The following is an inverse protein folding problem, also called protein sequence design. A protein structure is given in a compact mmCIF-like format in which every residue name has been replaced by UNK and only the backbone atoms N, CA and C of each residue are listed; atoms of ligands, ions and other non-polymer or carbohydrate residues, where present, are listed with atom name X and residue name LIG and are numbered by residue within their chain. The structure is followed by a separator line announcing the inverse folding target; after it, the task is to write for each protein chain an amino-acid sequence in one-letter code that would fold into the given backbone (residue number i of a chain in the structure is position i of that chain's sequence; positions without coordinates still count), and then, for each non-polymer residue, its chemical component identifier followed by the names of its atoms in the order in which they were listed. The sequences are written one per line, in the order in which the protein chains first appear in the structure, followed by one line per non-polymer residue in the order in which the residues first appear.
data_IF_009623859472
#
_entry.id   IF_009623859472
#
_cell.length_a   1.000
_cell.length_b   1.000
_cell.length_c   1.000
_cell.angle_alpha   90.00
_cell.angle_beta   90.00
_cell.angle_gamma   90.00
#
_symmetry.space_group_name_H-M   'P 1'
#
loop_
_entity.id
_entity.type
_entity.pdbx_description
1 polymer ?
#
# COMPACT_ATOMS: atom_id res chain seq x y z
N UNK A 1 -11.86 18.60 -2.71
CA UNK A 1 -12.23 18.06 -1.58
C UNK A 1 -10.83 17.23 -0.55
N UNK A 2 -10.50 17.91 0.15
CA UNK A 2 -9.61 16.82 0.46
C UNK A 2 -9.55 15.63 1.59
N UNK A 3 -9.75 14.52 1.58
CA UNK A 3 -9.53 13.57 2.09
C UNK A 3 -8.31 13.62 3.58
N UNK A 4 -8.99 13.93 5.04
CA UNK A 4 -8.02 14.21 6.03
C UNK A 4 -6.98 12.55 6.04
N UNK A 5 -5.70 12.10 6.24
CA UNK A 5 -5.11 10.90 6.76
C UNK A 5 -5.85 10.80 8.00
N UNK A 6 -7.20 10.82 7.98
CA UNK A 6 -7.83 10.22 9.25
C UNK A 6 -7.16 8.57 9.41
N UNK A 7 -6.77 8.24 10.17
CA UNK A 7 -6.41 6.69 9.94
C UNK A 7 -7.55 5.46 9.31
N UNK A 8 -7.03 5.23 8.17
CA UNK A 8 -8.28 4.62 7.91
C UNK A 8 -8.45 3.39 8.61
N UNK A 9 -9.50 3.36 9.79
CA UNK A 9 -9.84 2.36 10.35
C UNK A 9 -10.12 1.31 9.71
N UNK A 10 -9.56 -0.19 9.28
CA UNK A 10 -9.67 -0.89 8.77
C UNK A 10 -10.43 -2.15 9.67
N UNK A 11 -11.31 -1.03 10.52
CA UNK A 11 -11.97 -1.83 11.79
C UNK A 11 -13.07 -2.90 11.39
N UNK A 12 -13.60 -2.84 9.97
CA UNK A 12 -14.41 -3.55 8.93
C UNK A 12 -14.18 -3.52 7.29
N UNK A 13 -13.20 -3.51 7.35
CA UNK A 13 -12.53 -4.10 6.17
C UNK A 13 -11.55 -5.05 5.69
N UNK A 14 -12.08 -5.90 4.64
CA UNK A 14 -11.21 -6.73 4.31
C UNK A 14 -9.72 -6.41 3.71
N UNK A 15 -8.73 -7.07 4.65
CA UNK A 15 -7.31 -6.81 4.57
C UNK A 15 -6.85 -6.50 2.64
N UNK A 16 -6.21 -5.88 2.13
CA UNK A 16 -5.68 -5.97 0.98
C UNK A 16 -5.27 -7.37 0.50
N UNK A 17 -4.11 -7.81 1.84
CA UNK A 17 -3.58 -9.15 1.56
C UNK A 17 -4.77 -10.44 1.63
N UNK A 18 -5.42 -10.12 2.00
CA UNK A 18 -6.92 -11.04 2.18
C UNK A 18 -7.69 -11.28 1.05
N UNK A 19 -8.13 -10.38 0.75
CA UNK A 19 -8.53 -10.01 -0.78
C UNK A 19 -7.22 -10.86 -2.23
N UNK A 20 -6.21 -10.45 -2.24
CA UNK A 20 -5.17 -11.36 -2.63
C UNK A 20 -5.20 -12.50 -2.76
N UNK A 21 -5.11 -13.34 -1.34
CA UNK A 21 -5.36 -14.49 -1.02
C UNK A 21 -6.89 -14.95 -1.90
N UNK A 22 -8.08 -14.41 -1.59
CA UNK A 22 -8.86 -14.89 -2.34
C UNK A 22 -8.89 -14.97 -3.46
N UNK A 23 -8.24 -13.95 -4.19
CA UNK A 23 -8.42 -14.24 -5.85
C UNK A 23 -7.62 -14.82 -6.15
N UNK A 24 -6.49 -15.59 -5.46
CA UNK A 24 -5.59 -16.64 -6.39
C UNK A 24 -5.56 -17.92 -5.73
N UNK A 25 -6.67 -18.22 -4.54
CA UNK A 25 -7.68 -19.13 -4.10
C UNK A 25 -8.44 -19.14 -5.68
N UNK A 26 -9.56 -18.11 -5.62
CA UNK A 26 -10.08 -18.43 -7.12
C UNK A 26 -9.80 -18.55 -8.44
N UNK A 27 -8.50 -17.88 -8.53
CA UNK A 27 -7.71 -18.29 -9.81
C UNK A 27 -7.03 -19.96 -10.35
N UNK A 28 -6.61 -20.48 -8.94
CA UNK A 28 -6.40 -21.69 -8.64
C UNK A 28 -7.43 -22.89 -8.57
N UNK A 29 -8.76 -22.77 -8.29
CA UNK A 29 -9.64 -23.33 -8.59
C UNK A 29 -10.11 -23.52 -10.16
N UNK A 30 -10.08 -22.37 -10.83
CA UNK A 30 -10.80 -22.29 -11.91
C UNK A 30 -9.90 -22.94 -12.79
N UNK A 31 -8.54 -22.84 -12.67
CA UNK A 31 -7.55 -23.79 -13.11
C UNK A 31 -7.62 -25.04 -12.97
N UNK A 32 -7.65 -25.84 -11.53
CA UNK A 32 -7.85 -26.81 -11.49
C UNK A 32 -9.25 -27.37 -12.40
N UNK A 33 -9.95 -26.68 -12.48
CA UNK A 33 -11.69 -27.16 -13.21
C UNK A 33 -11.19 -26.85 -14.49
N UNK A 34 -10.67 -26.29 -14.89
CA UNK A 34 -9.89 -26.45 -16.34
C UNK A 34 -9.21 -27.30 -16.68
N UNK A 35 -8.31 -28.09 -16.15
CA UNK A 35 -7.44 -29.12 -16.16
C UNK A 35 -8.17 -30.04 -16.20
N UNK A 36 -9.37 -30.56 -15.30
CA UNK A 36 -9.75 -31.51 -14.90
C UNK A 36 -11.03 -32.10 -16.21
N UNK A 37 -11.62 -30.87 -16.68
CA UNK A 37 -12.53 -30.89 -18.20
C UNK A 37 -11.94 -31.13 -19.24
N UNK A 38 -10.00 -30.68 -19.38
CA UNK A 38 -9.26 -31.34 -20.62
C UNK A 38 -9.28 -32.87 -20.26
N UNK A 39 -8.59 -33.23 -18.92
CA UNK A 39 -7.89 -34.41 -18.64
C UNK A 39 -9.17 -35.12 -19.12
N UNK A 40 -10.79 -35.17 -18.81
CA UNK A 40 -12.29 -35.87 -19.22
C UNK A 40 -12.45 -35.62 -20.42
N UNK A 41 -11.28 -35.07 -21.22
CA UNK A 41 -11.82 -34.89 -23.17
C UNK A 41 -12.76 -34.38 -23.01
N UNK A 42 -13.58 -33.52 -22.21
CA UNK A 42 -14.73 -32.37 -22.91
C UNK A 42 -14.50 -31.29 -23.84
N UNK A 43 -15.17 -30.98 -24.45
CA UNK A 43 -15.24 -29.82 -24.57
C UNK A 43 -15.29 -28.28 -23.54
N UNK A 44 -14.37 -27.42 -23.81
CA UNK A 44 -14.32 -26.30 -23.17
C UNK A 44 -15.26 -25.08 -24.26
N UNK A 45 -15.54 -24.90 -24.81
CA UNK A 45 -16.10 -24.15 -25.88
C UNK A 45 -17.49 -23.75 -25.24
N UNK A 46 -17.61 -22.55 -25.39
CA UNK A 46 -18.91 -21.92 -24.01
C UNK A 46 -18.50 -22.17 -22.91
N UNK A 47 -17.97 -22.82 -22.09
CA UNK A 47 -17.74 -22.82 -20.33
C UNK A 47 -17.05 -21.34 -19.69
N UNK A 48 -17.84 -20.67 -18.92
CA UNK A 48 -17.33 -19.16 -18.19
C UNK A 48 -16.25 -19.57 -17.26
N UNK A 49 -15.28 -20.79 -17.26
CA UNK A 49 -13.92 -20.87 -16.89
C UNK A 49 -13.08 -19.80 -17.30
N UNK A 50 -12.94 -20.07 -18.68
CA UNK A 50 -11.93 -18.96 -19.57
C UNK A 50 -12.65 -17.79 -19.15
N UNK A 51 -13.23 -17.24 -19.43
CA UNK A 51 -14.10 -15.90 -19.13
C UNK A 51 -13.64 -15.62 -17.96
N UNK A 52 -13.61 -16.32 -16.59
CA UNK A 52 -13.13 -16.05 -15.35
C UNK A 52 -11.43 -16.03 -15.10
N UNK A 53 -11.50 -17.09 -15.64
CA UNK A 53 -9.46 -16.79 -15.45
C UNK A 53 -9.14 -15.42 -16.14
N UNK A 54 -9.36 -15.17 -17.07
CA UNK A 54 -8.51 -14.01 -17.34
C UNK A 54 -9.40 -12.77 -16.66
N UNK A 55 -10.64 -12.62 -16.24
CA UNK A 55 -11.06 -11.34 -15.70
C UNK A 55 -10.07 -11.24 -14.17
N UNK A 56 -10.04 -12.95 -13.29
CA UNK A 56 -9.25 -12.85 -12.48
C UNK A 56 -7.60 -12.53 -12.83
N UNK A 57 -7.14 -13.20 -13.55
CA UNK A 57 -6.01 -12.24 -14.51
C UNK A 57 -5.49 -10.81 -14.30
N UNK A 58 -6.66 -10.07 -14.94
CA UNK A 58 -7.21 -8.98 -15.22
C UNK A 58 -7.01 -8.07 -14.03
N UNK A 59 -7.77 -8.62 -13.04
CA UNK A 59 -7.51 -8.03 -11.79
C UNK A 59 -6.31 -8.16 -10.68
N UNK A 60 -5.61 -9.06 -11.20
CA UNK A 60 -4.25 -9.37 -10.48
C UNK A 60 -3.49 -8.39 -10.64
N UNK A 61 -3.09 -8.13 -12.87
CA UNK A 61 -2.65 -7.03 -13.05
C UNK A 61 -2.85 -5.79 -12.59
N UNK A 62 -3.78 -5.32 -12.35
CA UNK A 62 -4.28 -4.33 -11.44
C UNK A 62 -3.82 -3.72 -10.30
N UNK A 63 -3.49 -5.00 -9.60
CA UNK A 63 -3.09 -4.67 -7.58
C UNK A 63 -2.02 -4.65 -8.13
N UNK A 64 -1.08 -5.19 -8.77
CA UNK A 64 0.63 -4.78 -9.03
C UNK A 64 1.11 -3.39 -8.41
N UNK A 65 0.60 -2.16 -9.11
CA UNK A 65 1.02 -1.15 -8.25
C UNK A 65 0.71 -1.27 -6.73
N UNK A 66 -0.40 -1.26 -5.91
CA UNK A 66 -0.57 -1.20 -4.90
C UNK A 66 0.11 -2.16 -3.88
N UNK A 67 0.69 -3.65 -4.42
CA UNK A 67 1.68 -4.58 -4.04
C UNK A 67 2.90 -4.17 -4.52
N UNK A 68 3.11 -3.21 -5.12
CA UNK A 68 4.67 -2.64 -4.85
C UNK A 68 4.96 -1.27 -3.96
N UNK A 69 4.02 -0.74 -3.82
CA UNK A 69 3.96 0.24 -2.84
C UNK A 69 4.11 -0.51 -1.59
N UNK A 70 3.54 -1.60 -1.39
CA UNK A 70 3.28 -2.60 0.08
C UNK A 70 4.24 -3.01 0.02
N UNK A 71 5.11 -3.12 -0.98
CA UNK A 71 6.60 -3.58 -0.72
C UNK A 71 7.21 -2.52 -0.61
N UNK A 72 7.49 -1.68 -1.10
CA UNK A 72 7.92 -0.45 -0.53
C UNK A 72 7.93 0.12 1.12
N UNK A 73 6.38 -0.08 1.58
CA UNK A 73 6.50 0.14 2.76
C UNK A 73 7.40 -0.53 4.02
N UNK A 74 7.58 -1.77 3.27
CA UNK A 74 7.80 -3.19 4.38
C UNK A 74 8.99 -2.79 4.09
N UNK A 75 9.73 -2.86 3.03
CA UNK A 75 11.41 -2.71 2.71
C UNK A 75 11.49 -1.22 3.60
N UNK A 76 11.32 -0.34 3.45
CA UNK A 76 11.36 0.53 4.71
C UNK A 76 11.36 0.41 6.07
N UNK A 77 10.38 -0.07 6.28
CA UNK A 77 10.30 -0.59 7.45
C UNK A 77 11.35 -1.45 8.26
N UNK A 78 11.53 -2.19 7.17
CA UNK A 78 12.55 -3.60 7.69
C UNK A 78 14.08 -2.71 7.91
N UNK A 79 14.40 -1.79 6.57
CA UNK A 79 15.23 -0.72 6.87
C UNK A 79 15.75 0.09 8.25
N UNK A 80 14.23 0.35 8.71
CA UNK A 80 14.34 1.62 9.78
C UNK A 80 15.18 0.68 10.94
N UNK A 81 14.15 -0.16 10.83
CA UNK A 81 14.67 -1.73 12.50
C UNK A 81 16.26 -1.78 11.72
N UNK A 82 16.87 -2.44 10.75
CA UNK A 82 18.06 -3.20 10.16
C UNK A 82 19.31 -2.36 10.80
N UNK A 83 19.08 -0.72 10.33
CA UNK A 83 20.28 -0.02 9.96
C UNK A 83 20.44 1.09 11.20
N UNK A 84 19.11 0.99 12.25
CA UNK A 84 19.34 2.09 13.31
C UNK A 84 18.14 3.16 12.63
N UNK A 85 18.31 4.50 13.57
CA UNK A 85 17.18 6.29 12.66
C UNK A 85 17.73 6.35 11.77
N UNK A 86 19.25 6.00 11.12
CA UNK A 86 20.46 6.50 10.59
C UNK A 86 19.94 6.33 8.72
N UNK A 87 18.71 5.25 8.43
CA UNK A 87 18.62 5.23 7.46
C UNK A 87 17.52 6.19 6.77
N UNK A 88 16.94 7.28 7.72
CA UNK A 88 15.91 8.42 7.37
C UNK A 88 16.36 9.38 6.31
N UNK A 89 17.48 9.31 5.90
CA UNK A 89 17.76 10.54 4.99
C UNK A 89 17.70 10.25 3.17
N UNK A 90 17.26 9.01 3.12
CA UNK A 90 17.26 9.02 1.38
C UNK A 90 15.91 8.85 1.02
N UNK A 91 14.75 9.12 1.34
CA UNK A 91 13.31 8.68 1.17
C UNK A 91 13.22 9.77 -0.15
N UNK A 92 12.32 9.38 -1.04
CA UNK A 92 12.13 10.21 -2.25
C UNK A 92 10.90 10.70 -1.88
N UNK A 93 10.09 10.41 -0.76
CA UNK A 93 8.47 10.70 -0.53
C UNK A 93 8.47 11.64 0.54
N UNK A 94 9.30 12.39 1.66
CA UNK A 94 9.64 12.93 2.39
C UNK A 94 9.30 14.43 1.71
N UNK A 95 9.70 14.45 0.52
CA UNK A 95 9.74 15.62 -0.05
C UNK A 95 8.23 16.44 -0.31
N UNK A 96 7.48 15.99 0.34
CA UNK A 96 6.53 17.20 0.74
C UNK A 96 6.34 18.39 1.88
N UNK A 97 5.77 19.33 1.03
CA UNK A 97 5.80 20.83 1.42
C UNK A 97 5.85 20.42 2.99
N UNK A 98 6.72 20.87 3.61
CA UNK A 98 6.31 20.90 5.20
C UNK A 98 6.34 22.30 5.21
N UNK A 99 4.65 23.10 5.33
CA UNK A 99 4.84 24.53 6.05
C UNK A 99 5.13 24.60 7.55
N UNK A 100 5.03 24.05 8.41
CA UNK A 100 6.11 23.80 9.59
C UNK A 100 7.29 24.70 9.68
N UNK A 101 8.17 23.81 8.77
CA UNK A 101 9.76 24.57 8.05
C UNK A 101 9.97 26.38 7.83
N UNK A 102 8.90 26.71 7.55
CA UNK A 102 8.77 27.79 7.03
C UNK A 102 7.50 28.91 8.08
N UNK A 103 7.29 28.30 9.27
CA UNK A 103 7.89 28.81 10.82
C UNK A 103 8.90 29.17 10.72
N UNK A 104 9.54 29.74 10.86
CA UNK A 104 10.74 30.56 11.11
C UNK A 104 11.23 29.70 12.62
N UNK A 105 12.52 29.96 12.94
CA UNK A 105 12.61 29.61 14.81
C UNK A 105 12.43 30.97 15.48
N UNK A 106 10.66 31.43 15.66
CA UNK A 106 10.52 32.40 16.32
C UNK A 106 10.56 31.93 17.96
N UNK A 107 11.25 31.09 18.17
CA UNK A 107 11.17 31.02 19.90
C UNK A 107 12.47 31.78 19.64
N UNK A 108 12.29 33.93 19.64
CA UNK A 108 12.76 34.13 20.68
C UNK A 108 12.43 34.08 22.22
N UNK A 109 13.46 34.01 22.91
CA UNK A 109 13.40 33.88 24.61
C UNK A 109 11.81 34.60 24.97
N UNK A 110 11.03 33.88 24.87
CA UNK A 110 9.77 34.35 25.79
C UNK A 110 9.33 34.08 27.14
N UNK A 111 10.84 34.62 28.10
CA UNK A 111 10.49 34.25 29.65
C UNK A 111 9.35 35.36 29.94
N UNK A 112 8.30 34.56 30.91
CA UNK A 112 7.29 35.40 31.62
C UNK A 112 7.45 36.15 32.09
N UNK A 113 8.30 37.23 31.84
CA UNK A 113 8.45 39.00 32.16
C UNK A 113 8.68 39.32 31.29
N UNK A 114 7.66 39.84 30.94
CA UNK A 114 8.27 40.90 29.55
C UNK A 114 9.40 42.38 29.61
N UNK A 115 10.46 42.01 29.41
CA UNK A 115 11.37 42.63 28.82
C UNK A 115 12.34 42.06 27.91
N UNK A 116 12.64 43.08 26.40
CA UNK A 116 13.40 42.68 25.42
C UNK A 116 14.17 42.75 25.70
N UNK A 117 15.43 42.25 25.35
CA UNK A 117 17.14 42.63 25.60
C UNK A 117 17.77 42.19 24.07
N UNK A 118 17.93 42.85 23.34
CA UNK A 118 18.45 42.51 21.93
C UNK A 118 19.80 42.79 22.00
N UNK A 119 20.59 41.44 21.66
CA UNK A 119 21.73 41.44 20.89
C UNK A 119 21.39 41.06 19.48
#
# INVERSE_FOLDING_TARGET
KKIDDEEISTSKGISFLEIKFHLLLSYLINVVYYILIKTEGQNIEGDPVVDRLVEIRTVLEKLRPIDQKMKYQIDKLVKLVTAGLAGTDNDPLRFRPNPENMLGKVAGLMTPTGSLVYL
#
